data_IF_741221585093
#
_entry.id   IF_741221585093
#
_cell.length_a   1.000
_cell.length_b   1.000
_cell.length_c   1.000
_cell.angle_alpha   90.00
_cell.angle_beta   90.00
_cell.angle_gamma   90.00
#
_symmetry.space_group_name_H-M   'P 1'
#
loop_
_entity.id
_entity.type
_entity.pdbx_description
1 polymer ?
#
# COMPACT_ATOMS: atom_id res chain seq x y z
N UNK A 1 -9.54 0.76 15.78
CA UNK A 1 -9.48 1.12 14.60
C UNK A 1 -8.58 2.12 13.58
N UNK A 2 -8.88 3.54 14.38
CA UNK A 2 -8.29 4.55 13.80
C UNK A 2 -7.04 4.84 13.39
N UNK A 3 -6.13 3.86 14.37
CA UNK A 3 -4.72 4.05 13.80
C UNK A 3 -4.15 3.49 12.47
N UNK A 4 -5.24 2.19 12.30
CA UNK A 4 -4.99 1.77 10.85
C UNK A 4 -5.25 2.89 9.78
N UNK A 5 -6.25 3.55 10.12
CA UNK A 5 -6.89 4.47 9.30
C UNK A 5 -5.77 5.28 8.98
N UNK A 6 -5.18 5.93 9.99
CA UNK A 6 -4.23 6.61 10.03
C UNK A 6 -3.21 6.83 9.28
N UNK A 7 -2.40 5.27 9.41
CA UNK A 7 -2.10 4.46 9.09
C UNK A 7 -1.75 3.95 7.33
N UNK A 8 -2.63 3.81 6.75
CA UNK A 8 -3.18 3.98 5.29
C UNK A 8 -3.06 5.35 4.88
N UNK A 9 -3.51 6.69 5.17
CA UNK A 9 -3.35 7.57 4.84
C UNK A 9 -2.38 8.39 5.15
N UNK A 10 -1.76 8.06 5.97
CA UNK A 10 -0.18 8.59 5.86
C UNK A 10 0.48 7.79 4.80
N UNK A 11 0.52 6.47 4.53
CA UNK A 11 1.18 5.19 3.16
C UNK A 11 0.62 6.52 1.75
N UNK A 12 -0.74 6.41 1.81
CA UNK A 12 -1.47 7.30 0.41
C UNK A 12 -0.85 8.66 0.23
N UNK A 13 -0.63 9.48 1.24
CA UNK A 13 0.17 11.01 1.47
C UNK A 13 1.33 11.16 0.61
N UNK A 14 2.22 9.82 1.12
CA UNK A 14 3.45 9.39 0.74
C UNK A 14 3.80 9.15 -0.91
N UNK A 15 2.30 8.72 -1.61
CA UNK A 15 2.21 8.15 -2.66
C UNK A 15 2.26 9.60 -3.46
N UNK A 16 3.27 10.42 -3.12
CA UNK A 16 3.29 11.85 -4.21
C UNK A 16 4.39 11.71 -4.39
N UNK A 17 4.61 13.02 -5.48
CA UNK A 17 5.76 13.21 -6.56
C UNK A 17 6.82 14.07 -5.62
N UNK A 18 6.06 15.19 -4.75
CA UNK A 18 6.92 15.92 -3.24
C UNK A 18 7.59 15.08 -2.61
N UNK A 19 6.85 13.98 -1.87
CA UNK A 19 7.17 13.57 -1.19
C UNK A 19 8.73 12.39 -1.41
N UNK A 20 8.46 11.74 -2.88
CA UNK A 20 9.15 11.08 -3.38
C UNK A 20 10.55 12.06 -3.59
N UNK A 21 10.59 13.34 -3.99
CA UNK A 21 11.49 14.38 -4.17
C UNK A 21 12.32 14.22 -2.89
N UNK A 22 11.30 14.90 -1.67
CA UNK A 22 11.87 15.03 -0.23
C UNK A 22 12.90 14.00 -0.10
N UNK A 23 12.56 12.48 0.09
CA UNK A 23 12.88 11.43 0.57
C UNK A 23 14.23 11.29 0.21
N UNK A 24 14.41 11.55 -1.82
CA UNK A 24 15.49 12.10 -2.78
C UNK A 24 16.83 12.52 -1.78
N UNK A 25 16.24 13.91 -1.43
CA UNK A 25 17.04 14.90 -0.68
C UNK A 25 17.85 14.28 0.52
N UNK A 26 16.66 13.85 1.00
CA UNK A 26 17.23 13.14 2.69
C UNK A 26 18.42 12.36 3.09
N UNK A 27 17.88 11.39 1.59
CA UNK A 27 18.90 10.39 1.08
C UNK A 27 20.12 10.63 0.96
N UNK A 28 20.41 11.70 -0.02
CA UNK A 28 21.88 12.32 -0.75
C UNK A 28 22.13 13.16 0.34
N UNK A 29 21.31 13.64 1.46
CA UNK A 29 22.27 14.06 2.56
C UNK A 29 22.85 13.23 3.48
N UNK A 30 22.23 12.18 4.01
CA UNK A 30 22.64 11.13 4.37
C UNK A 30 23.98 10.20 3.84
N UNK A 31 23.72 10.03 2.53
CA UNK A 31 25.36 9.62 1.64
C UNK A 31 26.50 10.80 1.48
N UNK A 32 25.72 12.02 1.84
CA UNK A 32 27.64 13.10 1.64
C UNK A 32 28.17 12.72 3.08
N UNK A 33 26.72 12.63 4.11
CA UNK A 33 27.23 12.63 5.22
C UNK A 33 28.52 11.17 5.94
N UNK A 34 28.48 10.29 4.71
CA UNK A 34 29.28 8.78 5.05
C UNK A 34 30.09 8.77 3.24
N UNK A 35 30.47 9.94 2.87
CA UNK A 35 31.15 10.01 1.64
C UNK A 35 30.38 8.98 0.63
N UNK A 36 29.54 9.02 0.65
CA UNK A 36 28.88 7.66 -0.54
C UNK A 36 28.27 8.64 -1.52
N UNK A 37 28.73 8.48 -3.07
CA UNK A 37 28.02 8.85 -3.72
C UNK A 37 26.54 8.75 -4.34
N UNK A 38 25.69 9.86 -4.05
CA UNK A 38 24.74 8.99 -4.15
C UNK A 38 23.93 9.50 -5.76
N UNK A 39 24.68 8.50 -6.70
CA UNK A 39 24.08 8.57 -7.82
C UNK A 39 23.13 7.56 -8.26
N UNK A 40 22.11 6.98 -8.92
CA UNK A 40 22.09 6.35 -9.68
C UNK A 40 22.59 5.69 -10.52
N UNK A 41 22.99 4.44 -10.56
CA UNK A 41 23.72 4.05 -11.74
C UNK A 41 22.84 3.81 -12.37
N UNK A 42 23.19 4.44 -13.98
CA UNK A 42 23.07 3.43 -15.11
C UNK A 42 22.87 1.88 -15.67
N UNK A 43 21.74 1.05 -15.16
CA UNK A 43 22.05 0.06 -15.54
C UNK A 43 21.97 -0.40 -16.79
N UNK A 44 22.89 -0.71 -17.53
CA UNK A 44 23.31 -1.08 -19.15
C UNK A 44 21.74 -2.55 -19.16
N UNK A 45 21.24 -1.87 -19.85
CA UNK A 45 19.53 -2.78 -20.52
C UNK A 45 20.64 -4.10 -20.78
N UNK A 46 20.38 -5.58 -19.64
CA UNK A 46 20.83 -6.55 -20.15
C UNK A 46 20.11 -6.84 -21.88
N UNK A 47 20.92 -6.99 -22.67
CA UNK A 47 20.29 -7.12 -24.25
C UNK A 47 19.62 -8.66 -24.43
N UNK A 48 18.67 -8.86 -23.09
CA UNK A 48 17.82 -10.35 -23.92
C UNK A 48 16.91 -9.54 -24.11
N UNK A 49 16.41 -9.61 -25.04
CA UNK A 49 15.76 -9.14 -26.30
C UNK A 49 14.47 -10.74 -25.92
N UNK A 50 13.67 -10.38 -25.17
CA UNK A 50 12.44 -12.09 -25.11
C UNK A 50 11.68 -11.22 -26.18
N UNK A 51 12.10 -12.44 -26.65
CA UNK A 51 10.46 -12.29 -27.81
C UNK A 51 9.30 -12.49 -27.87
N UNK A 52 8.23 -12.01 -26.89
CA UNK A 52 6.88 -12.09 -26.56
C UNK A 52 6.40 -12.56 -28.42
N UNK A 53 5.64 -13.46 -27.50
CA UNK A 53 5.02 -13.93 -29.12
C UNK A 53 3.99 -12.71 -29.02
N UNK A 54 3.80 -11.60 -29.76
CA UNK A 54 2.97 -10.83 -29.63
C UNK A 54 1.83 -11.02 -30.27
N UNK A 55 0.54 -11.62 -29.64
CA UNK A 55 -0.67 -12.88 -30.64
C UNK A 55 -1.35 -11.64 -30.86
N UNK A 56 -1.18 -10.06 -30.63
CA UNK A 56 -1.72 -8.75 -31.11
C UNK A 56 -1.07 -8.05 -31.69
N UNK A 57 -1.55 -7.65 -32.77
CA UNK A 57 -0.70 -6.33 -33.31
C UNK A 57 -0.89 -4.73 -32.79
N UNK A 58 -2.10 -4.88 -31.58
CA UNK A 58 -2.62 -3.70 -31.19
C UNK A 58 -1.60 -3.63 -29.81
N UNK A 59 -1.12 -4.71 -29.44
CA UNK A 59 -0.24 -4.31 -28.26
C UNK A 59 1.27 -3.71 -28.34
N UNK A 60 0.98 -2.73 -28.71
CA UNK A 60 2.18 -1.41 -28.19
C UNK A 60 3.14 -2.04 -27.17
N UNK A 61 4.15 -2.10 -27.33
CA UNK A 61 5.35 -2.63 -26.24
C UNK A 61 5.67 -1.18 -25.17
N UNK A 62 5.38 -0.73 -24.11
CA UNK A 62 5.42 0.52 -23.31
C UNK A 62 6.92 0.48 -23.47
N UNK A 63 7.45 1.97 -24.11
CA UNK A 63 8.79 2.20 -23.98
C UNK A 63 9.30 2.07 -22.78
N UNK A 64 10.71 1.83 -22.84
CA UNK A 64 11.24 0.98 -21.54
C UNK A 64 11.84 2.68 -21.03
N UNK A 65 11.49 2.84 -19.52
CA UNK A 65 11.77 4.07 -18.54
C UNK A 65 13.44 4.14 -18.62
N UNK A 66 14.01 5.40 -19.74
CA UNK A 66 15.56 5.23 -19.68
C UNK A 66 15.97 5.69 -18.55
N UNK A 67 15.14 6.16 -17.54
CA UNK A 67 15.88 6.95 -16.12
C UNK A 67 15.73 6.62 -15.67
N UNK A 68 17.00 6.34 -14.96
CA UNK A 68 17.00 5.12 -13.71
C UNK A 68 16.17 5.72 -12.43
N UNK A 69 15.89 7.10 -12.69
CA UNK A 69 15.60 7.60 -11.13
C UNK A 69 13.72 7.54 -11.09
N UNK A 70 13.26 7.54 -12.58
CA UNK A 70 12.07 7.48 -12.98
C UNK A 70 11.78 6.20 -12.97
N UNK A 71 12.77 5.31 -13.06
CA UNK A 71 12.90 3.75 -12.90
C UNK A 71 12.42 3.36 -11.18
N UNK A 72 13.17 3.69 -10.61
CA UNK A 72 13.32 3.16 -9.02
C UNK A 72 12.17 3.84 -8.52
N UNK A 73 11.67 5.01 -8.65
CA UNK A 73 9.91 5.75 -8.71
C UNK A 73 8.94 4.81 -8.98
N UNK A 74 8.95 4.17 -10.03
CA UNK A 74 7.67 3.00 -10.57
C UNK A 74 7.93 1.83 -10.13
N UNK A 75 9.20 1.42 -10.29
CA UNK A 75 8.98 0.10 -9.70
C UNK A 75 9.31 -0.12 -8.70
N UNK A 76 10.48 0.33 -7.80
CA UNK A 76 10.09 0.34 -6.57
C UNK A 76 9.73 1.04 -5.40
N UNK A 77 9.75 2.34 -5.18
CA UNK A 77 9.16 3.48 -4.25
C UNK A 77 7.28 3.25 -4.67
N UNK A 78 7.19 3.31 -5.77
CA UNK A 78 5.26 3.31 -5.77
C UNK A 78 4.98 1.64 -5.72
N UNK A 79 5.27 1.09 -6.32
CA UNK A 79 5.18 -0.23 -5.99
C UNK A 79 4.88 -0.98 -4.97
N UNK A 80 6.29 -0.51 -3.66
CA UNK A 80 6.22 -0.89 -2.41
C UNK A 80 5.39 -0.39 -1.66
N UNK A 81 4.72 1.31 -1.88
CA UNK A 81 3.95 1.42 -1.23
C UNK A 81 2.26 1.01 -1.51
N UNK A 82 2.51 0.70 -2.92
CA UNK A 82 0.92 0.18 -3.31
C UNK A 82 1.02 -1.35 -2.44
N UNK A 83 2.01 -2.06 -2.53
CA UNK A 83 1.75 -3.05 -2.02
C UNK A 83 1.52 -3.11 -0.20
N UNK A 84 1.65 -1.69 0.44
CA UNK A 84 1.73 -1.94 1.49
C UNK A 84 0.38 -1.45 1.91
N UNK A 85 -0.11 -0.54 1.32
CA UNK A 85 -1.41 0.29 1.33
C UNK A 85 -2.42 -1.13 1.08
N UNK A 86 -2.12 -1.89 -0.28
CA UNK A 86 -2.98 -3.30 -0.29
C UNK A 86 -3.06 -4.13 0.96
N UNK A 87 -2.07 -4.25 1.63
CA UNK A 87 -1.84 -5.38 2.89
C UNK A 87 -2.83 -4.60 4.12
N UNK A 88 -2.74 -3.28 4.06
CA UNK A 88 -3.32 -2.55 5.08
C UNK A 88 -4.59 -2.96 4.77
N UNK A 89 -5.63 -2.60 3.52
CA UNK A 89 -6.37 -2.64 3.41
C UNK A 89 -7.48 -3.99 3.95
N UNK A 90 -6.78 -4.58 2.94
CA UNK A 90 -6.92 -6.55 3.00
C UNK A 90 -7.36 -6.72 4.57
N UNK A 91 -6.16 -6.34 5.34
CA UNK A 91 -6.23 -6.44 7.03
C UNK A 91 -7.34 -5.40 7.29
N UNK A 92 -7.39 -4.58 7.20
CA UNK A 92 -8.14 -3.81 7.59
C UNK A 92 -10.03 -4.62 7.45
N UNK A 93 -10.45 -5.04 6.29
CA UNK A 93 -11.30 -5.27 5.90
C UNK A 93 -11.82 -6.93 7.00
N UNK A 94 -10.83 -7.46 6.91
CA UNK A 94 -10.70 -8.46 7.84
C UNK A 94 -11.44 -8.11 9.36
N UNK A 95 -10.45 -7.01 9.79
CA UNK A 95 -10.63 -6.83 10.85
C UNK A 95 -12.27 -6.21 10.82
N UNK A 96 -12.65 -5.54 10.30
CA UNK A 96 -13.75 -5.03 10.64
C UNK A 96 -14.56 -6.01 10.44
N UNK A 97 -14.81 -6.96 8.83
CA UNK A 97 -15.90 -7.99 9.40
C UNK A 97 -15.95 -8.51 10.53
N UNK A 98 -14.71 -8.94 11.36
CA UNK A 98 -14.38 -9.60 12.25
C UNK A 98 -15.14 -9.02 13.71
N UNK A 99 -14.27 -7.59 13.14
CA UNK A 99 -15.32 -6.48 14.76
C UNK A 99 -16.96 -7.20 14.73
N UNK A 100 -17.54 -6.58 13.56
CA UNK A 100 -19.08 -6.76 13.18
C UNK A 100 -19.05 -7.85 13.98
N UNK A 101 -18.74 -9.01 13.58
CA UNK A 101 -19.68 -10.25 14.00
C UNK A 101 -19.01 -10.43 15.84
N UNK A 102 -18.25 -9.71 15.76
CA UNK A 102 -17.82 -10.03 17.34
C UNK A 102 -18.44 -8.41 18.64
N UNK A 103 -18.67 -7.72 17.87
CA UNK A 103 -18.49 -6.38 18.55
C UNK A 103 -19.66 -6.36 20.03
N UNK A 104 -20.12 -7.44 20.07
CA UNK A 104 -21.33 -7.62 21.47
C UNK A 104 -20.43 -8.10 22.46
N UNK A 105 -19.41 -8.77 21.74
CA UNK A 105 -18.89 -9.19 22.63
C UNK A 105 -17.88 -8.67 23.64
N UNK A 106 -17.07 -7.34 22.74
CA UNK A 106 -16.53 -6.69 23.09
C UNK A 106 -16.61 -5.62 24.18
N UNK A 107 -17.97 -5.09 23.53
CA UNK A 107 -18.75 -3.94 24.43
C UNK A 107 -19.62 -4.27 25.56
N UNK A 108 -19.75 -5.62 26.12
CA UNK A 108 -20.78 -6.65 26.96
C UNK A 108 -21.04 -6.16 28.37
N UNK A 109 -19.77 -4.85 28.61
CA UNK A 109 -19.90 -3.79 30.08
C UNK A 109 -21.24 -2.97 29.28
N UNK A 110 -21.47 -2.36 28.22
CA UNK A 110 -22.13 -1.06 27.37
C UNK A 110 -23.48 -2.00 26.91
N UNK A 111 -24.13 -3.41 27.01
CA UNK A 111 -24.69 -4.16 26.81
C UNK A 111 -26.43 -3.41 27.39
N UNK A 112 -26.41 -3.02 28.30
CA UNK A 112 -27.23 -2.12 29.03
C UNK A 112 -27.60 -1.02 28.38
N UNK A 113 -26.59 -0.55 28.04
CA UNK A 113 -27.12 0.93 27.04
C UNK A 113 -27.34 1.06 25.73
N UNK A 114 -27.04 -0.64 24.99
CA UNK A 114 -27.48 -0.59 23.29
C UNK A 114 -28.77 -0.79 23.43
N UNK A 115 -29.20 -0.12 22.26
CA UNK A 115 -30.46 -0.76 21.88
C UNK A 115 -31.09 -1.96 21.43
N UNK A 116 -32.59 -2.31 21.95
CA UNK A 116 -32.52 -3.94 21.76
C UNK A 116 -32.78 -4.63 20.28
N UNK A 117 -33.02 -3.54 19.39
CA UNK A 117 -32.71 -3.56 17.78
C UNK A 117 -31.00 -3.99 17.60
N UNK A 118 -30.74 -3.25 18.00
CA UNK A 118 -29.33 -3.39 17.53
C UNK A 118 -28.21 -4.66 18.25
N UNK A 119 -28.49 -5.10 19.46
CA UNK A 119 -28.52 -6.18 19.83
C UNK A 119 -28.80 -7.20 19.57
N UNK A 120 -30.57 -7.34 18.56
CA UNK A 120 -31.15 -8.01 18.12
C UNK A 120 -30.07 -8.30 16.50
N UNK A 121 -29.70 -7.81 15.72
CA UNK A 121 -29.00 -7.51 14.67
C UNK A 121 -27.47 -8.40 14.64
N UNK A 122 -26.70 -7.99 16.01
CA UNK A 122 -25.58 -9.12 16.04
C UNK A 122 -25.90 -10.35 16.38
N UNK A 123 -26.82 -10.43 17.21
CA UNK A 123 -27.26 -11.97 17.19
C UNK A 123 -27.54 -12.75 15.74
N UNK A 124 -27.97 -12.08 15.12
CA UNK A 124 -28.31 -12.71 13.97
C UNK A 124 -27.31 -13.06 12.86
N UNK A 125 -25.86 -11.91 13.11
CA UNK A 125 -25.07 -12.05 12.46
C UNK A 125 -24.25 -13.59 12.81
N UNK A 126 -24.33 -13.75 14.52
CA UNK A 126 -23.55 -14.52 14.42
C UNK A 126 -24.32 -16.16 14.35
N UNK A 127 -25.74 -16.03 14.18
CA UNK A 127 -26.25 -16.98 13.60
C UNK A 127 -26.26 -17.51 12.33
N UNK A 128 -25.82 -16.67 11.49
CA UNK A 128 -25.71 -16.82 10.09
C UNK A 128 -24.36 -17.54 9.33
N UNK A 129 -23.47 -18.36 10.46
CA UNK A 129 -22.71 -18.50 9.99
C UNK A 129 -22.46 -20.49 10.77
#
# INVERSE_FOLDING_TARGET
MELLKNCKDFFKDLRSNTDFNKMLCDARELADEIDIPANFELIQPRHRVRRTNINFDYEAQDDPIEDPTLKYKAEFYFFTLDKAINALESRFDLMSSHSNYFQILYNICDLKDTPQNDVLKYCKYLETR
#
